data_IF_916045960222
#
_entry.id   IF_916045960222
#
_cell.length_a   1.000
_cell.length_b   1.000
_cell.length_c   1.000
_cell.angle_alpha   90.00
_cell.angle_beta   90.00
_cell.angle_gamma   90.00
#
_symmetry.space_group_name_H-M   'P 1'
#
loop_
_entity.id
_entity.type
_entity.pdbx_description
1 polymer ?
#
# COMPACT_ATOMS: atom_id res chain seq x y z
N UNK A 1 -9.40 14.19 9.60
CA UNK A 1 -10.30 13.29 8.85
C UNK A 1 -10.35 11.78 9.61
N UNK A 2 -11.68 11.25 9.71
CA UNK A 2 -11.61 10.01 10.11
C UNK A 2 -11.34 9.28 8.58
N UNK A 3 -10.64 8.27 8.76
CA UNK A 3 -10.23 7.32 7.46
C UNK A 3 -11.10 6.17 8.01
N UNK A 4 -11.88 6.15 6.48
CA UNK A 4 -12.53 4.64 6.73
C UNK A 4 -12.30 3.79 5.43
N UNK A 5 -11.87 2.53 6.14
CA UNK A 5 -11.06 0.91 5.30
C UNK A 5 -12.29 1.12 4.26
N UNK A 6 -11.82 0.49 3.09
CA UNK A 6 -12.89 -0.08 1.98
C UNK A 6 -13.44 -1.62 2.44
N UNK A 7 -12.32 -2.69 2.64
CA UNK A 7 -13.04 -3.91 2.69
C UNK A 7 -12.66 -4.96 4.11
N UNK A 8 -11.33 -4.13 4.90
CA UNK A 8 -11.35 -4.92 6.25
C UNK A 8 -10.60 -3.41 7.11
N UNK A 9 -9.91 -3.82 8.00
CA UNK A 9 -9.26 -3.50 9.22
C UNK A 9 -7.85 -2.29 8.53
N UNK A 10 -8.10 -0.76 8.83
CA UNK A 10 -6.57 -0.35 8.99
C UNK A 10 -5.60 -1.40 9.64
N UNK A 11 -4.37 -1.36 9.04
CA UNK A 11 -3.25 -2.14 9.79
C UNK A 11 -2.31 -0.76 9.64
N UNK A 12 -1.87 0.10 9.23
CA UNK A 12 -0.96 0.79 9.14
C UNK A 12 -1.85 2.51 8.53
N UNK A 13 -1.66 3.66 8.86
CA UNK A 13 -1.63 4.71 8.58
C UNK A 13 -0.21 5.21 8.55
N UNK A 14 -0.17 6.13 7.15
CA UNK A 14 1.29 7.32 7.03
C UNK A 14 0.55 8.36 6.46
N UNK A 15 0.46 9.49 7.20
CA UNK A 15 0.35 10.99 7.20
C UNK A 15 1.55 11.62 6.04
N UNK A 16 1.25 11.79 5.03
CA UNK A 16 2.09 12.64 4.52
C UNK A 16 1.32 14.63 3.94
N UNK A 17 2.55 15.39 3.45
CA UNK A 17 1.73 16.33 3.31
C UNK A 17 0.65 16.50 2.34
N UNK A 18 0.26 15.34 1.33
CA UNK A 18 -0.34 15.21 0.14
C UNK A 18 -1.37 14.48 0.36
N UNK A 19 -1.62 13.62 1.48
CA UNK A 19 -2.86 12.72 1.92
C UNK A 19 -2.06 11.58 3.06
N UNK A 20 -3.11 10.99 2.71
CA UNK A 20 -2.49 9.46 3.89
C UNK A 20 -2.40 8.01 3.36
N UNK A 21 -1.58 7.70 3.14
CA UNK A 21 -1.25 5.91 3.00
C UNK A 21 -1.82 5.15 3.94
N UNK A 22 -2.87 4.32 3.73
CA UNK A 22 -3.38 3.55 4.36
C UNK A 22 -3.04 1.92 3.43
N UNK A 23 -2.70 1.15 4.29
CA UNK A 23 -2.86 -0.11 4.44
C UNK A 23 -3.27 -0.89 5.49
N UNK A 24 -4.17 -1.61 4.68
CA UNK A 24 -5.41 -2.57 5.16
C UNK A 24 -5.07 -4.09 5.53
N UNK A 25 -5.54 -4.79 6.89
CA UNK A 25 -5.01 -5.87 6.87
C UNK A 25 -5.62 -7.02 5.74
N UNK A 26 -4.34 -7.87 5.71
CA UNK A 26 -4.49 -8.99 4.90
C UNK A 26 -5.84 -9.82 4.99
N UNK A 27 -6.23 -10.03 6.26
CA UNK A 27 -7.24 -11.03 6.61
C UNK A 27 -8.05 -10.68 6.32
N UNK A 28 -9.10 -11.71 5.49
CA UNK A 28 -10.59 -11.19 4.75
C UNK A 28 -10.33 -10.40 3.61
N UNK A 29 -9.13 -9.92 2.89
CA UNK A 29 -9.13 -9.14 2.03
C UNK A 29 -9.33 -10.10 0.77
N UNK A 30 -10.07 -8.81 -0.42
CA UNK A 30 -10.41 -9.54 -1.12
C UNK A 30 -9.05 -9.61 -2.45
N UNK A 31 -8.37 -11.02 -2.71
CA UNK A 31 -7.13 -11.29 -3.37
C UNK A 31 -7.02 -10.26 -4.74
N UNK A 32 -8.18 -9.80 -5.56
CA UNK A 32 -8.16 -9.27 -6.52
C UNK A 32 -7.70 -7.89 -6.07
N UNK A 33 -8.22 -7.05 -5.30
CA UNK A 33 -8.05 -5.73 -5.21
C UNK A 33 -6.58 -5.37 -4.39
N UNK A 34 -6.08 -4.64 -4.08
CA UNK A 34 -5.11 -3.68 -3.48
C UNK A 34 -4.64 -3.69 -1.94
N UNK A 35 -4.24 -3.96 -0.96
CA UNK A 35 -4.82 -3.62 0.24
C UNK A 35 -3.61 -2.20 0.67
N UNK A 36 -2.88 -1.60 -0.27
CA UNK A 36 -2.67 -0.05 0.05
C UNK A 36 -2.93 0.90 -1.25
N UNK A 37 -3.21 1.81 -0.58
CA UNK A 37 -4.14 3.06 -1.42
C UNK A 37 -3.74 4.46 -0.71
N UNK A 38 -3.36 5.44 -1.34
CA UNK A 38 -3.57 6.56 -1.25
C UNK A 38 -5.20 7.61 -0.83
N UNK A 39 -5.54 8.35 0.29
CA UNK A 39 -6.32 9.11 0.12
C UNK A 39 -5.80 10.73 0.29
N UNK A 40 -6.74 11.60 -0.32
CA UNK A 40 -6.57 12.76 0.12
C UNK A 40 -7.15 13.43 1.42
N UNK A 41 -7.15 14.72 1.36
CA UNK A 41 -7.55 15.17 2.64
C UNK A 41 -8.94 15.25 2.97
N UNK A 42 -9.85 15.29 1.61
CA UNK A 42 -11.24 14.63 1.20
C UNK A 42 -11.79 12.70 1.68
N UNK A 43 -10.49 12.20 1.71
CA UNK A 43 -10.91 11.10 1.98
C UNK A 43 -10.87 10.42 0.23
N UNK A 44 -10.82 10.80 -1.01
CA UNK A 44 -10.86 10.02 -1.66
C UNK A 44 -9.38 9.50 -2.38
N UNK A 45 -9.61 8.25 -3.08
CA UNK A 45 -8.74 7.77 -3.21
C UNK A 45 -7.49 8.03 -4.43
N UNK A 46 -6.60 8.49 -4.23
CA UNK A 46 -5.93 9.18 -5.09
C UNK A 46 -4.79 8.46 -6.20
N UNK A 47 -4.82 7.11 -5.19
CA UNK A 47 -3.79 5.79 -6.44
C UNK A 47 -4.10 4.59 -5.10
N UNK A 48 -4.14 3.02 -5.90
CA UNK A 48 -3.84 2.22 -5.46
C UNK A 48 -3.13 1.31 -5.95
N UNK A 49 -1.99 0.95 -4.52
CA UNK A 49 -0.73 0.16 -5.21
C UNK A 49 -0.10 -0.89 -5.81
N UNK A 50 -0.09 -0.89 -7.38
CA UNK A 50 0.51 -1.51 -8.86
C UNK A 50 0.68 -3.38 -7.53
N UNK A 51 0.45 -4.31 -8.27
CA UNK A 51 0.74 -5.48 -7.63
C UNK A 51 1.78 -6.60 -8.11
N UNK A 52 2.67 -6.87 -8.17
CA UNK A 52 3.58 -7.78 -8.20
C UNK A 52 2.66 -9.23 -9.34
N UNK A 53 1.60 -9.75 -8.36
CA UNK A 53 1.20 -10.83 -8.81
C UNK A 53 -0.22 -9.91 -8.41
N UNK A 54 -1.38 -10.32 -9.40
CA UNK A 54 -2.51 -10.10 -8.86
C UNK A 54 -3.28 -11.01 -7.53
N UNK A 55 -2.38 -12.31 -7.39
CA UNK A 55 -3.12 -12.77 -5.91
C UNK A 55 -2.38 -12.56 -4.77
N UNK A 56 -1.54 -11.50 -4.73
CA UNK A 56 -0.53 -11.39 -3.56
C UNK A 56 -1.30 -9.96 -3.00
N UNK A 57 -0.76 -10.26 -1.40
CA UNK A 57 -1.06 -8.61 -0.83
C UNK A 57 0.01 -8.11 0.12
N UNK A 58 0.06 -6.91 0.54
CA UNK A 58 1.45 -6.46 1.31
C UNK A 58 1.09 -6.77 2.69
N UNK A 59 2.52 -6.94 3.35
CA UNK A 59 2.35 -7.34 4.61
C UNK A 59 2.65 -6.52 5.80
N UNK A 60 3.50 -5.54 5.07
CA UNK A 60 4.19 -4.57 5.76
C UNK A 60 4.39 -2.97 4.38
N UNK A 61 4.80 -1.86 5.08
CA UNK A 61 4.47 -0.57 4.42
C UNK A 61 5.37 -0.04 5.29
N UNK A 62 6.43 0.71 5.04
CA UNK A 62 7.19 1.86 5.36
C UNK A 62 7.76 3.53 4.47
N UNK A 63 7.66 4.18 4.56
CA UNK A 63 8.04 5.75 4.10
C UNK A 63 9.58 5.72 4.52
N UNK A 64 10.04 5.86 2.79
CA UNK A 64 11.52 6.23 3.06
C UNK A 64 11.50 7.75 2.43
N UNK A 65 12.72 8.21 2.85
CA UNK A 65 13.09 9.57 2.80
C UNK A 65 13.05 10.29 1.26
N UNK A 66 13.31 9.29 0.08
CA UNK A 66 13.16 9.40 -0.79
C UNK A 66 11.99 9.46 -1.85
N UNK A 67 10.87 9.49 -0.77
CA UNK A 67 9.62 9.73 -1.74
C UNK A 67 8.84 8.71 -2.04
N UNK A 68 9.69 7.02 -1.69
CA UNK A 68 9.22 5.90 -1.63
C UNK A 68 8.58 5.31 -0.73
N UNK A 69 7.98 4.14 -1.14
CA UNK A 69 7.67 3.29 0.26
C UNK A 69 8.19 2.02 -0.03
N UNK A 70 8.94 1.26 0.84
CA UNK A 70 8.90 -0.26 1.12
C UNK A 70 8.35 -0.28 1.64
N UNK A 71 7.37 -2.25 0.51
CA UNK A 71 7.04 -3.05 1.60
C UNK A 71 7.28 -4.38 1.01
N UNK A 72 6.99 -5.59 1.56
CA UNK A 72 6.46 -6.80 1.64
C UNK A 72 5.34 -7.86 1.59
N UNK A 73 5.54 -8.44 0.40
CA UNK A 73 4.34 -9.25 0.03
C UNK A 73 4.11 -10.46 0.51
N UNK A 74 2.83 -10.74 0.49
CA UNK A 74 2.25 -12.05 1.46
C UNK A 74 3.47 -13.54 0.87
N UNK A 75 4.30 -13.37 -0.35
CA UNK A 75 4.88 -14.31 -0.92
C UNK A 75 6.26 -14.40 -0.67
N UNK A 76 6.80 -13.04 0.20
CA UNK A 76 7.89 -13.11 0.46
C UNK A 76 8.69 -12.17 -0.54
N UNK A 77 8.21 -11.46 -1.16
CA UNK A 77 9.17 -10.64 -2.23
C UNK A 77 9.05 -9.29 -1.74
N UNK A 78 10.04 -8.61 -1.90
CA UNK A 78 9.88 -7.00 -1.51
C UNK A 78 9.74 -6.37 -2.31
N UNK A 79 9.26 -5.10 -2.45
CA UNK A 79 8.75 -4.08 -3.48
C UNK A 79 9.42 -2.82 -3.16
N UNK A 80 9.70 -1.74 -3.88
CA UNK A 80 9.58 -0.60 -3.51
C UNK A 80 8.56 0.20 -4.37
N UNK A 81 7.49 1.25 -4.03
CA UNK A 81 6.48 1.93 -5.01
C UNK A 81 7.16 3.27 -4.57
N UNK A 82 6.60 3.90 -5.85
CA UNK A 82 6.75 5.12 -6.11
C UNK A 82 5.18 5.48 -4.78
N UNK A 83 5.56 6.75 -4.30
CA UNK A 83 4.65 7.24 -3.55
C UNK A 83 3.51 8.12 -4.16
N UNK A 84 3.88 9.04 -5.14
CA UNK A 84 3.32 9.69 -5.76
C UNK A 84 1.64 8.99 -6.49
N UNK A 85 2.46 7.95 -7.37
CA UNK A 85 1.81 7.05 -8.36
C UNK A 85 1.47 5.56 -7.53
N UNK A 86 1.46 5.16 -6.72
CA UNK A 86 1.58 3.79 -6.32
C UNK A 86 2.30 2.70 -6.81
N UNK A 87 3.12 3.04 -8.29
CA UNK A 87 3.60 1.90 -9.16
C UNK A 87 4.70 1.43 -8.24
N UNK A 88 4.95 0.12 -8.86
CA UNK A 88 6.29 -0.51 -8.70
C UNK A 88 7.34 0.02 -9.35
N UNK A 89 8.58 0.61 -8.30
CA UNK A 89 9.68 1.03 -8.85
C UNK A 89 10.76 -0.22 -9.34
N UNK A 90 10.93 -1.32 -8.16
CA UNK A 90 11.68 -1.96 -7.68
C UNK A 90 11.41 -3.23 -7.49
N UNK A 91 11.57 -4.36 -7.22
CA UNK A 91 11.06 -5.52 -6.60
C UNK A 91 11.82 -6.56 -6.34
N UNK A 92 12.49 -7.24 -5.52
CA UNK A 92 13.30 -8.27 -5.25
C UNK A 92 12.73 -9.31 -4.47
N UNK A 93 13.17 -10.72 -5.15
CA UNK A 93 13.09 -12.00 -4.32
C UNK A 93 13.99 -12.11 -3.22
N UNK A 94 13.91 -12.86 -1.98
CA UNK A 94 14.96 -13.49 -1.32
C UNK A 94 14.82 -14.63 -1.91
N UNK A 95 15.89 -15.24 -2.13
CA UNK A 95 15.71 -16.78 -2.18
C UNK A 95 16.85 -17.56 -1.47
#
# INVERSE_FOLDING_TARGET
MEIIPIYTKVEKLIEIKRGVVVMESTDGFPVKETNIYMVDANGDILWKAEKPDPRILFTKIKLNEDSTISTFTSDGRFCELNLETGKIISSSSFR
#
